data_IF_036397862708
#
_entry.id   IF_036397862708
#
_cell.length_a   1.000
_cell.length_b   1.000
_cell.length_c   1.000
_cell.angle_alpha   90.00
_cell.angle_beta   90.00
_cell.angle_gamma   90.00
#
_symmetry.space_group_name_H-M   'P 1'
#
loop_
_entity.id
_entity.type
_entity.pdbx_description
1 polymer ?
#
# COMPACT_ATOMS: atom_id res chain seq x y z
N UNK A 1 0.29 18.37 56.91
CA UNK A 1 0.11 17.36 57.54
C UNK A 1 -1.63 16.75 58.21
N UNK A 2 -2.15 17.94 58.23
CA UNK A 2 -3.72 17.61 58.76
C UNK A 2 -4.71 16.49 57.88
N UNK A 3 -4.55 17.04 57.06
CA UNK A 3 -5.19 16.47 55.62
C UNK A 3 -4.91 14.68 55.41
N UNK A 4 -3.47 14.72 55.43
CA UNK A 4 -3.27 13.40 55.43
C UNK A 4 -3.66 12.08 56.41
N UNK A 5 -3.65 12.97 57.81
CA UNK A 5 -3.98 12.34 58.58
C UNK A 5 -5.61 11.85 58.80
N UNK A 6 -6.19 13.02 57.93
CA UNK A 6 -7.59 12.39 58.00
C UNK A 6 -8.10 11.68 56.79
N UNK A 7 -6.54 11.93 55.74
CA UNK A 7 -7.07 10.80 54.74
C UNK A 7 -7.14 9.42 55.50
N UNK A 8 -5.95 8.50 56.36
CA UNK A 8 -5.73 7.63 56.26
C UNK A 8 -7.05 7.53 57.77
N UNK A 9 -7.69 7.96 58.11
CA UNK A 9 -9.04 7.43 58.74
C UNK A 9 -10.19 6.33 58.08
N UNK A 10 -10.36 6.49 56.92
CA UNK A 10 -11.27 5.72 55.84
C UNK A 10 -10.83 5.85 54.53
N UNK A 11 -9.47 4.70 54.75
CA UNK A 11 -8.74 4.66 53.05
C UNK A 11 -9.55 4.07 52.44
N UNK A 12 -10.20 2.91 52.43
CA UNK A 12 -11.01 2.58 51.43
C UNK A 12 -11.74 2.54 50.66
N UNK A 13 -12.83 3.16 51.05
CA UNK A 13 -13.79 4.16 50.47
C UNK A 13 -13.22 5.29 49.60
N UNK A 14 -12.07 5.90 49.70
CA UNK A 14 -10.99 7.23 49.21
C UNK A 14 -10.46 6.51 47.86
N UNK A 15 -10.10 4.79 48.11
CA UNK A 15 -9.38 4.60 47.34
C UNK A 15 -10.05 3.92 45.71
N UNK A 16 -11.43 3.33 46.32
CA UNK A 16 -12.55 3.23 45.88
C UNK A 16 -12.23 4.24 44.65
N UNK A 17 -13.02 5.61 45.38
CA UNK A 17 -13.48 6.56 44.12
C UNK A 17 -12.22 6.90 43.53
N UNK A 18 -11.02 6.70 43.49
CA UNK A 18 -9.99 7.12 42.97
C UNK A 18 -10.23 6.26 41.88
N UNK A 19 -9.96 5.43 41.98
CA UNK A 19 -10.05 4.03 41.04
C UNK A 19 -10.59 4.08 40.31
N UNK A 20 -11.98 4.66 40.40
CA UNK A 20 -13.33 4.65 39.93
C UNK A 20 -12.85 5.79 39.02
N UNK A 21 -12.24 6.82 39.44
CA UNK A 21 -12.43 8.19 38.66
C UNK A 21 -10.98 7.64 37.63
N UNK A 22 -10.45 7.35 38.17
CA UNK A 22 -9.04 7.14 37.31
C UNK A 22 -9.74 5.92 36.07
N UNK A 23 -9.97 5.10 36.27
CA UNK A 23 -10.72 4.01 35.41
C UNK A 23 -11.80 4.83 34.36
N UNK A 24 -12.56 5.97 34.46
CA UNK A 24 -13.51 6.81 33.52
C UNK A 24 -12.63 7.45 32.90
N UNK A 25 -11.75 8.08 33.45
CA UNK A 25 -10.48 9.08 32.31
C UNK A 25 -9.71 8.06 31.83
N UNK A 26 -9.19 7.14 32.25
CA UNK A 26 -8.07 6.43 31.50
C UNK A 26 -9.30 5.95 30.24
N UNK A 27 -10.09 4.98 30.06
CA UNK A 27 -11.09 4.60 29.33
C UNK A 27 -11.90 5.31 28.22
N UNK A 28 -11.72 6.96 28.82
CA UNK A 28 -12.46 7.89 27.51
C UNK A 28 -11.40 8.71 26.46
N UNK A 29 -9.77 8.35 27.35
CA UNK A 29 -8.43 8.87 27.03
C UNK A 29 -7.78 7.62 25.82
N UNK A 30 -8.68 6.42 25.84
CA UNK A 30 -7.90 5.45 25.17
C UNK A 30 -8.70 5.46 24.20
N UNK A 31 -10.44 5.01 24.68
CA UNK A 31 -11.43 5.21 23.25
C UNK A 31 -10.83 6.68 22.41
N UNK A 32 -10.22 7.84 22.87
CA UNK A 32 -10.19 8.85 21.59
C UNK A 32 -8.58 8.93 21.51
N UNK A 33 -7.80 7.77 22.01
CA UNK A 33 -6.33 7.54 21.51
C UNK A 33 -6.72 6.51 20.10
N UNK A 34 -7.17 5.47 20.67
CA UNK A 34 -7.42 4.30 19.59
C UNK A 34 -8.67 4.94 17.99
N UNK A 35 -9.38 5.85 18.41
CA UNK A 35 -10.13 6.68 17.31
C UNK A 35 -9.19 6.91 16.71
N UNK A 36 -8.20 8.03 17.18
CA UNK A 36 -7.41 9.13 16.54
C UNK A 36 -6.37 8.10 15.38
N UNK A 37 -5.83 7.24 15.82
CA UNK A 37 -5.29 6.14 15.65
C UNK A 37 -5.74 5.54 14.26
N UNK A 38 -6.76 5.06 14.47
CA UNK A 38 -7.55 4.26 13.27
C UNK A 38 -8.08 5.42 12.36
N UNK A 39 -8.07 6.89 12.64
CA UNK A 39 -8.44 7.85 11.32
C UNK A 39 -7.34 7.45 10.57
N UNK A 40 -6.18 8.12 11.20
CA UNK A 40 -4.95 8.11 10.57
C UNK A 40 -4.63 6.95 9.69
N UNK A 41 -4.58 5.68 10.38
CA UNK A 41 -4.30 4.42 9.63
C UNK A 41 -5.08 4.09 8.29
N UNK A 42 -6.86 4.10 8.38
CA UNK A 42 -7.58 4.27 7.38
C UNK A 42 -7.31 5.30 6.37
N UNK A 43 -7.22 6.67 6.55
CA UNK A 43 -6.95 7.27 5.71
C UNK A 43 -5.76 7.22 4.82
N UNK A 44 -4.84 6.24 5.14
CA UNK A 44 -3.58 6.46 4.84
C UNK A 44 -3.36 5.27 4.20
N UNK A 45 -4.44 3.84 4.25
CA UNK A 45 -4.72 2.74 3.38
C UNK A 45 -5.47 2.95 2.33
N UNK A 46 -6.76 3.99 2.74
CA UNK A 46 -7.40 4.40 1.39
C UNK A 46 -6.84 5.07 0.32
N UNK A 47 -5.58 5.84 0.82
CA UNK A 47 -4.41 6.69 -0.19
C UNK A 47 -3.91 5.52 -0.94
N UNK A 48 -3.41 4.78 -0.58
CA UNK A 48 -2.75 3.35 -0.83
C UNK A 48 -3.80 2.59 -2.16
N UNK A 49 -5.30 2.78 -1.59
CA UNK A 49 -6.20 2.08 -2.28
C UNK A 49 -6.37 3.21 -3.77
N UNK A 50 -5.70 4.01 -3.79
CA UNK A 50 -5.85 4.74 -5.33
C UNK A 50 -5.60 4.39 -6.42
N UNK A 51 -5.93 4.37 -7.70
CA UNK A 51 -5.34 4.01 -8.79
C UNK A 51 -4.11 3.38 -9.20
N UNK A 52 -3.71 2.05 -9.24
CA UNK A 52 -2.64 1.46 -9.85
C UNK A 52 -2.58 1.74 -11.04
N UNK A 53 -1.09 2.17 -11.65
CA UNK A 53 -1.07 2.35 -12.81
C UNK A 53 -0.53 1.34 -13.65
N UNK A 54 -0.67 0.43 -14.67
CA UNK A 54 0.73 -0.36 -15.40
C UNK A 54 1.13 0.38 -16.92
N UNK A 55 2.27 0.10 -16.61
CA UNK A 55 2.95 0.40 -17.67
C UNK A 55 3.68 -0.89 -18.73
N UNK A 56 3.48 -0.57 -19.86
CA UNK A 56 3.50 -1.95 -20.73
C UNK A 56 4.54 -1.24 -21.99
N UNK A 57 5.66 -1.56 -22.26
CA UNK A 57 5.83 -1.72 -24.10
C UNK A 57 5.35 -1.72 -24.75
N UNK A 58 4.97 -1.16 -25.90
CA UNK A 58 4.29 -1.24 -26.51
C UNK A 58 4.67 -2.51 -27.67
N UNK A 59 3.33 -3.40 -28.47
CA UNK A 59 3.65 -4.41 -28.52
C UNK A 59 2.76 -4.08 -30.10
N UNK A 60 3.55 -4.75 -31.30
CA UNK A 60 2.29 -4.57 -32.51
C UNK A 60 2.03 -6.00 -32.27
N UNK A 61 0.70 -6.21 -33.20
CA UNK A 61 -0.11 -7.87 -33.28
C UNK A 61 -0.20 -7.66 -34.52
N UNK A 62 0.82 -8.93 -35.34
CA UNK A 62 0.75 -8.91 -36.57
C UNK A 62 0.24 -10.40 -36.81
N UNK A 63 -0.69 -10.25 -37.64
CA UNK A 63 -1.64 -11.13 -37.43
C UNK A 63 -1.56 -11.32 -39.60
N UNK A 64 -0.89 -12.33 -39.73
CA UNK A 64 -0.81 -12.70 -41.23
C UNK A 64 -1.64 -13.67 -41.28
N UNK A 65 -2.46 -13.35 -42.12
CA UNK A 65 -3.38 -14.55 -42.90
C UNK A 65 -3.23 -14.47 -44.23
N UNK A 66 -2.64 -15.99 -45.24
CA UNK A 66 -2.18 -16.38 -46.30
C UNK A 66 -3.32 -17.22 -46.62
N UNK A 67 -3.91 -17.54 -48.05
CA UNK A 67 -4.40 -18.48 -48.43
C UNK A 67 -5.94 -18.95 -47.49
N UNK A 68 -6.29 -18.08 -46.67
CA UNK A 68 -7.66 -18.12 -46.04
C UNK A 68 -7.37 -18.95 -44.62
N UNK A 69 -6.06 -19.08 -44.22
CA UNK A 69 -5.48 -19.61 -42.82
C UNK A 69 -4.40 -18.39 -42.03
N UNK A 70 -5.62 -18.32 -40.64
CA UNK A 70 -4.74 -17.63 -39.90
C UNK A 70 -3.60 -18.04 -39.25
N UNK A 71 -2.16 -17.69 -39.92
CA UNK A 71 -1.55 -18.27 -38.71
C UNK A 71 -1.31 -17.27 -37.15
N UNK A 72 -1.14 -18.24 -36.72
CA UNK A 72 -0.94 -17.79 -35.11
C UNK A 72 -0.65 -16.27 -35.17
N UNK A 73 -1.17 -15.10 -34.41
CA UNK A 73 -0.94 -13.91 -34.14
C UNK A 73 0.22 -14.02 -33.49
N UNK A 74 1.32 -13.77 -32.94
CA UNK A 74 2.60 -13.77 -32.47
C UNK A 74 2.96 -12.10 -31.93
N UNK A 75 3.14 -11.49 -31.13
CA UNK A 75 3.23 -10.17 -31.12
C UNK A 75 4.80 -10.18 -31.46
N UNK A 76 4.63 -8.85 -32.39
CA UNK A 76 6.32 -8.90 -33.25
C UNK A 76 6.98 -7.34 -32.91
N UNK A 77 7.80 -7.60 -32.14
CA UNK A 77 8.77 -6.23 -31.54
C UNK A 77 7.87 -5.79 -30.09
N UNK A 78 8.18 -6.67 -29.19
CA UNK A 78 7.65 -5.92 -27.80
C UNK A 78 8.86 -5.72 -27.56
N UNK A 79 8.71 -4.16 -27.47
CA UNK A 79 10.33 -3.67 -27.14
C UNK A 79 9.89 -3.88 -25.31
N UNK A 80 11.18 -3.36 -24.95
CA UNK A 80 11.80 -3.46 -23.23
C UNK A 80 11.47 -1.82 -22.91
N UNK A 81 10.86 -2.19 -21.29
CA UNK A 81 10.85 -0.87 -20.72
C UNK A 81 12.25 -0.50 -20.30
N UNK A 82 13.04 0.74 -20.64
CA UNK A 82 14.01 1.33 -20.42
C UNK A 82 14.03 2.01 -19.20
N UNK A 83 15.51 2.77 -18.36
CA UNK A 83 15.25 3.76 -17.40
C UNK A 83 15.04 4.97 -17.75
N UNK A 84 15.01 5.25 -19.33
CA UNK A 84 14.76 6.70 -20.43
C UNK A 84 13.06 6.93 -20.00
N UNK A 85 12.25 5.79 -20.09
CA UNK A 85 11.19 5.91 -19.73
C UNK A 85 10.38 5.93 -18.35
N UNK A 86 11.56 6.50 -17.36
CA UNK A 86 11.09 6.96 -16.16
C UNK A 86 10.61 8.45 -16.52
N UNK A 87 11.37 9.08 -17.01
CA UNK A 87 11.06 10.28 -17.50
C UNK A 87 9.73 10.68 -17.79
N UNK A 88 9.11 9.65 -18.96
CA UNK A 88 7.68 9.72 -19.24
C UNK A 88 6.94 9.59 -18.06
N UNK A 89 6.77 8.91 -17.20
CA UNK A 89 6.19 8.49 -16.06
C UNK A 89 6.02 10.07 -15.60
N UNK A 90 7.11 11.46 -16.09
CA UNK A 90 6.46 12.43 -14.73
C UNK A 90 5.80 13.41 -16.09
N UNK A 91 5.76 12.58 -17.19
CA UNK A 91 4.34 13.15 -18.04
C UNK A 91 2.91 12.87 -17.80
N UNK A 92 2.81 11.77 -16.63
CA UNK A 92 1.09 10.97 -16.38
C UNK A 92 0.76 12.50 -15.76
N UNK A 93 -0.80 12.66 -15.81
CA UNK A 93 -1.55 13.99 -15.59
C UNK A 93 -1.63 13.08 -13.78
N UNK A 94 -1.50 14.65 -13.15
CA UNK A 94 -1.17 14.38 -11.74
C UNK A 94 0.14 13.42 -11.78
N UNK A 95 1.55 13.04 -11.91
CA UNK A 95 2.38 12.07 -11.12
C UNK A 95 2.88 12.83 -10.15
N UNK A 96 2.60 13.97 -9.72
CA UNK A 96 3.00 14.53 -8.09
C UNK A 96 2.05 13.69 -7.11
N UNK A 97 1.02 12.85 -7.70
CA UNK A 97 0.43 11.89 -6.70
C UNK A 97 0.64 10.40 -6.54
N UNK A 98 2.07 9.98 -7.81
CA UNK A 98 2.18 8.76 -7.38
C UNK A 98 3.37 8.51 -6.70
N UNK A 99 2.35 7.64 -5.84
CA UNK A 99 3.28 7.15 -4.17
C UNK A 99 4.97 6.26 -4.74
N UNK A 100 4.82 5.64 -5.42
CA UNK A 100 5.55 4.51 -5.63
C UNK A 100 5.62 4.28 -7.14
N UNK A 101 7.16 3.99 -7.66
CA UNK A 101 6.80 2.97 -9.01
C UNK A 101 7.77 2.01 -8.58
N UNK A 102 7.13 0.75 -9.27
CA UNK A 102 7.96 -0.79 -8.64
C UNK A 102 8.04 -1.41 -10.12
N UNK A 103 9.27 -1.45 -10.29
CA UNK A 103 9.38 -2.34 -11.58
C UNK A 103 8.83 -3.59 -11.62
N UNK A 104 8.69 -4.29 -12.81
CA UNK A 104 9.03 -5.90 -13.09
C UNK A 104 9.55 -6.09 -13.61
N UNK A 105 10.47 -7.13 -13.79
CA UNK A 105 11.29 -8.00 -14.78
C UNK A 105 10.80 -9.12 -15.57
N UNK A 106 10.21 -9.15 -16.44
CA UNK A 106 10.16 -10.49 -17.19
C UNK A 106 11.06 -10.87 -17.95
N UNK A 107 11.57 -11.83 -17.75
CA UNK A 107 12.81 -12.29 -19.03
C UNK A 107 13.20 -13.87 -18.84
N UNK A 108 12.89 -13.99 -20.67
CA UNK A 108 12.87 -15.46 -21.24
C UNK A 108 14.57 -15.41 -21.09
N UNK A 109 15.35 -16.87 -20.54
CA UNK A 109 16.63 -17.08 -19.98
C UNK A 109 16.79 -18.52 -20.75
N UNK A 110 17.63 -18.37 -21.40
CA UNK A 110 17.89 -19.93 -22.38
C UNK A 110 18.63 -20.76 -20.74
N UNK A 111 18.47 -21.74 -20.47
CA UNK A 111 18.77 -22.72 -19.44
C UNK A 111 18.53 -23.82 -19.63
N UNK A 112 20.36 -24.76 -20.26
CA UNK A 112 20.33 -25.80 -20.59
C UNK A 112 19.80 -26.11 -21.52
N UNK A 113 19.55 -25.22 -22.73
CA UNK A 113 18.97 -25.45 -24.55
C UNK A 113 17.38 -25.31 -23.98
N UNK A 114 16.77 -24.51 -23.04
CA UNK A 114 14.97 -24.51 -22.84
C UNK A 114 14.92 -23.07 -22.43
N UNK A 115 14.25 -22.33 -23.26
CA UNK A 115 13.60 -21.17 -22.97
C UNK A 115 12.85 -21.56 -21.77
N UNK A 116 13.30 -20.63 -20.20
CA UNK A 116 12.24 -20.52 -19.17
C UNK A 116 11.91 -19.33 -18.89
N UNK A 117 11.10 -18.60 -18.74
CA UNK A 117 10.21 -17.68 -18.20
C UNK A 117 11.16 -16.91 -16.69
N UNK A 118 11.96 -16.40 -16.50
CA UNK A 118 11.98 -15.66 -15.16
C UNK A 118 11.37 -14.67 -14.58
N UNK A 119 10.62 -14.62 -13.68
CA UNK A 119 9.49 -13.00 -13.04
C UNK A 119 10.15 -12.49 -11.70
#
# INVERSE_FOLDING_TARGET
DIIFRNLRRRVSRKVLLVAGLAIGVATVVALMAITATMQADVANKLDEYGANILIVPKANDLSLSYGGVTVASAAYDVGELTVADLDRIQTIKNARNISVVAPKLLGALPIDGRTVLVA
#
